data_IF_267776295537
#
_entry.id   IF_267776295537
#
_cell.length_a   1.000
_cell.length_b   1.000
_cell.length_c   1.000
_cell.angle_alpha   90.00
_cell.angle_beta   90.00
_cell.angle_gamma   90.00
#
_symmetry.space_group_name_H-M   'P 1'
#
loop_
_entity.id
_entity.type
_entity.pdbx_description
1 polymer ?
#
# COMPACT_ATOMS: atom_id res chain seq x y z
N UNK A 1 26.27 -4.06 1.38
CA UNK A 1 25.44 -4.19 2.38
C UNK A 1 24.19 -3.48 1.38
N UNK A 2 22.80 -4.49 1.30
CA UNK A 2 21.76 -4.19 1.09
C UNK A 2 20.89 -3.22 2.10
N UNK A 3 20.13 -2.35 1.94
CA UNK A 3 19.01 -1.26 2.16
C UNK A 3 17.29 -1.64 1.29
N UNK A 4 16.83 -2.38 1.84
CA UNK A 4 15.31 -2.53 1.26
C UNK A 4 14.04 -1.72 1.52
N UNK A 5 13.51 -0.92 1.12
CA UNK A 5 12.22 -0.43 1.76
C UNK A 5 10.37 -1.02 1.15
N UNK A 6 9.87 -0.66 1.74
CA UNK A 6 8.40 -0.80 1.32
C UNK A 6 8.31 0.79 1.31
N UNK A 7 7.13 1.30 0.44
CA UNK A 7 7.07 2.32 -0.14
C UNK A 7 5.97 2.76 1.13
N UNK A 8 4.90 2.73 0.82
CA UNK A 8 3.62 2.90 1.66
C UNK A 8 3.97 2.76 3.43
N UNK A 9 3.61 3.56 3.86
CA UNK A 9 3.76 3.80 5.61
C UNK A 9 5.26 3.71 6.19
N UNK A 10 6.45 3.21 5.06
CA UNK A 10 7.96 3.76 5.17
C UNK A 10 8.58 4.85 4.62
N UNK A 11 8.03 5.00 3.81
CA UNK A 11 8.84 6.63 2.55
C UNK A 11 7.98 7.41 2.26
N UNK A 12 6.41 7.08 2.04
CA UNK A 12 5.79 8.09 1.77
C UNK A 12 4.32 7.70 2.67
N UNK A 13 3.91 8.47 3.04
CA UNK A 13 2.28 8.29 3.92
C UNK A 13 1.03 8.72 2.49
N UNK A 14 0.61 7.83 2.87
CA UNK A 14 -0.63 7.33 1.77
C UNK A 14 -1.64 7.54 2.16
N UNK A 15 -2.48 7.84 3.63
CA UNK A 15 -3.47 7.50 4.53
C UNK A 15 -4.24 8.27 3.90
N UNK A 16 -4.48 9.80 3.39
CA UNK A 16 -5.53 10.38 2.92
C UNK A 16 -5.47 9.96 1.34
N UNK A 17 -4.82 9.81 0.55
CA UNK A 17 -4.82 9.26 -0.71
C UNK A 17 -5.93 8.11 -1.03
N UNK A 18 -5.29 7.17 -0.36
CA UNK A 18 -6.23 5.74 -0.42
C UNK A 18 -7.55 5.89 -0.07
N UNK A 19 -7.80 6.46 1.23
CA UNK A 19 -8.90 6.67 2.19
C UNK A 19 -9.99 7.28 1.01
N UNK A 20 -9.54 8.83 0.27
CA UNK A 20 -10.39 9.39 -0.04
C UNK A 20 -10.74 8.41 -1.31
N UNK A 21 -9.62 7.91 -1.91
CA UNK A 21 -10.03 7.47 -2.78
C UNK A 21 -11.08 6.11 -3.23
N UNK A 22 -10.71 5.35 -2.25
CA UNK A 22 -11.69 4.40 -1.74
C UNK A 22 -13.23 4.48 -1.70
N UNK A 23 -13.63 6.04 -0.52
CA UNK A 23 -14.97 6.31 -0.86
C UNK A 23 -15.03 7.25 -1.68
N UNK A 24 -14.26 7.90 -2.74
CA UNK A 24 -14.90 8.62 -3.93
C UNK A 24 -15.71 7.29 -4.98
N UNK A 25 -14.39 6.36 -4.68
CA UNK A 25 -15.34 4.63 -5.82
C UNK A 25 -16.41 4.59 -5.45
N UNK A 26 -16.63 4.28 -3.86
CA UNK A 26 -17.98 3.66 -3.75
C UNK A 26 -19.14 4.99 -3.97
N UNK A 27 -19.00 6.47 -4.04
CA UNK A 27 -19.58 7.42 -3.85
C UNK A 27 -20.18 6.99 -5.67
N UNK A 28 -19.10 6.87 -6.33
CA UNK A 28 -19.68 6.85 -7.92
C UNK A 28 -20.09 6.06 -8.03
N UNK A 29 -19.82 4.65 -7.73
CA UNK A 29 -21.14 3.68 -7.77
C UNK A 29 -22.56 3.55 -7.47
N UNK A 30 -22.51 4.22 -6.33
CA UNK A 30 -24.23 4.68 -5.21
C UNK A 30 -24.91 5.83 -6.31
N UNK A 31 -24.25 6.73 -6.60
CA UNK A 31 -24.89 7.51 -7.43
C UNK A 31 -25.42 6.84 -9.25
N UNK A 32 -24.48 6.09 -9.66
CA UNK A 32 -24.81 5.25 -10.54
C UNK A 32 -25.92 4.74 -10.40
N UNK A 33 -26.34 3.81 -9.55
CA UNK A 33 -27.79 3.29 -8.71
C UNK A 33 -28.47 4.26 -8.43
N UNK A 34 -28.36 5.38 -8.53
CA UNK A 34 -29.82 6.50 -7.97
C UNK A 34 -29.68 7.21 -6.69
N UNK A 35 -28.49 6.36 -5.96
CA UNK A 35 -28.38 6.83 -4.23
C UNK A 35 -27.56 7.85 -3.87
N UNK A 36 -28.00 8.85 -3.56
CA UNK A 36 -26.94 10.31 -2.81
C UNK A 36 -26.97 9.68 -1.63
N UNK A 37 -25.80 9.33 -1.35
CA UNK A 37 -25.05 8.85 0.08
C UNK A 37 -24.02 9.29 0.12
N UNK A 38 -23.52 9.80 0.95
CA UNK A 38 -21.88 10.11 1.42
C UNK A 38 -21.38 9.19 2.29
N UNK A 39 -20.46 8.48 1.97
CA UNK A 39 -19.34 7.48 2.64
C UNK A 39 -18.54 7.90 3.88
N UNK A 40 -18.88 7.55 4.95
CA UNK A 40 -17.98 8.79 6.06
C UNK A 40 -16.81 7.89 6.40
N UNK A 41 -15.24 9.07 6.34
CA UNK A 41 -14.16 7.92 6.37
C UNK A 41 -13.81 7.52 7.30
N UNK A 42 -14.87 7.14 8.34
CA UNK A 42 -14.93 6.30 9.48
C UNK A 42 -14.99 4.95 9.17
N UNK A 43 -16.15 4.68 8.16
CA UNK A 43 -16.60 3.38 7.88
C UNK A 43 -15.28 2.96 7.08
N UNK A 44 -14.69 3.30 5.85
CA UNK A 44 -13.54 3.23 5.30
C UNK A 44 -12.05 2.68 6.50
N UNK A 45 -11.88 3.13 7.21
CA UNK A 45 -10.64 3.27 8.05
C UNK A 45 -11.46 1.95 8.95
N UNK A 46 -12.79 1.45 9.65
CA UNK A 46 -13.34 0.73 10.47
C UNK A 46 -12.91 -0.42 9.37
N UNK A 47 -13.70 -0.54 8.38
CA UNK A 47 -13.47 -1.88 7.68
C UNK A 47 -11.98 -2.29 7.15
N UNK A 48 -10.81 -1.46 7.22
CA UNK A 48 -9.78 -1.97 6.42
C UNK A 48 -9.27 -2.03 8.14
N UNK A 49 -9.07 -1.76 9.07
CA UNK A 49 -8.95 -2.00 10.36
C UNK A 49 -9.86 -3.14 10.71
N UNK A 50 -10.64 -3.70 10.91
CA UNK A 50 -11.09 -5.09 10.85
C UNK A 50 -10.96 -5.97 9.98
N UNK A 51 -10.60 -5.66 8.50
CA UNK A 51 -10.89 -6.40 7.33
C UNK A 51 -9.47 -7.05 6.90
N UNK A 52 -9.47 -8.25 6.76
CA UNK A 52 -8.15 -9.03 5.96
C UNK A 52 -9.01 -9.39 3.95
N UNK A 53 -8.69 -7.87 3.75
CA UNK A 53 -9.54 -7.40 2.30
C UNK A 53 -8.45 -7.35 1.02
N UNK A 54 -6.86 -6.81 1.58
CA UNK A 54 -6.04 -7.64 0.64
C UNK A 54 -5.69 -6.43 -0.12
N UNK A 55 -7.08 -5.40 -0.69
CA UNK A 55 -6.54 -4.61 -1.63
C UNK A 55 -7.93 -3.31 -1.29
N UNK A 56 -7.30 -2.16 -1.43
CA UNK A 56 -8.92 -1.39 -1.72
C UNK A 56 -9.44 -1.35 -2.50
N UNK A 57 -9.77 -2.27 -3.39
CA UNK A 57 -10.83 -2.18 -4.52
C UNK A 57 -11.85 -2.94 -3.75
N UNK A 58 -11.99 -4.06 -2.88
CA UNK A 58 -12.76 -4.78 -2.13
C UNK A 58 -13.26 -3.97 -0.90
N UNK A 59 -12.36 -3.24 -0.32
CA UNK A 59 -12.84 -2.48 0.65
C UNK A 59 -14.18 -1.20 -0.26
N UNK A 60 -13.65 -0.72 -1.16
CA UNK A 60 -14.78 0.20 -2.00
C UNK A 60 -15.98 -0.90 -2.39
N UNK A 61 -16.00 -2.55 -3.29
CA UNK A 61 -16.63 -3.29 -3.36
C UNK A 61 -17.79 -3.07 -2.07
N UNK A 62 -17.19 -3.68 -0.91
CA UNK A 62 -18.02 -3.49 0.71
C UNK A 62 -18.97 -2.73 1.14
N UNK A 63 -18.18 -1.35 1.07
CA UNK A 63 -18.65 -0.07 0.98
C UNK A 63 -20.08 0.13 -0.13
N UNK A 64 -20.02 -0.14 -1.13
CA UNK A 64 -20.67 -0.31 -2.08
C UNK A 64 -21.78 -0.59 -1.53
N UNK A 65 -21.69 -1.93 -1.39
CA UNK A 65 -23.09 -3.26 -0.98
C UNK A 65 -23.93 -2.89 0.15
N UNK A 66 -23.13 -2.70 1.04
CA UNK A 66 -23.04 -1.94 2.35
C UNK A 66 -24.03 -0.62 2.37
N UNK A 67 -23.88 0.09 1.53
CA UNK A 67 -24.37 1.60 1.36
C UNK A 67 -25.53 1.50 0.73
N UNK A 68 -25.71 0.50 -0.28
CA UNK A 68 -26.64 0.29 -1.15
C UNK A 68 -27.64 -0.20 -0.38
N UNK A 69 -27.61 -1.03 0.52
CA UNK A 69 -28.82 -1.78 1.35
C UNK A 69 -29.46 -0.60 2.55
N UNK A 70 -28.93 0.33 2.92
CA UNK A 70 -29.54 1.58 3.70
C UNK A 70 -28.52 1.18 5.02
N UNK A 71 -28.27 0.10 5.46
CA UNK A 71 -27.84 -0.17 7.05
C UNK A 71 -25.91 -0.35 6.97
N UNK A 72 -24.80 0.79 6.46
CA UNK A 72 -23.80 0.45 6.47
C UNK A 72 -23.19 0.54 7.76
N UNK A 73 -23.54 1.03 8.36
CA UNK A 73 -23.32 1.40 9.80
C UNK A 73 -23.12 -0.28 10.77
N UNK A 74 -24.32 -0.54 10.70
CA UNK A 74 -24.68 -1.97 11.23
C UNK A 74 -23.46 -3.25 10.41
N UNK A 75 -23.78 -2.55 9.25
CA UNK A 75 -23.01 -3.85 8.40
C UNK A 75 -21.99 -4.18 8.58
N UNK A 76 -20.80 -2.52 9.14
CA UNK A 76 -19.63 -2.31 9.54
C UNK A 76 -19.34 -3.30 10.88
N UNK A 77 -20.53 -2.62 11.77
CA UNK A 77 -20.20 -3.71 13.19
C UNK A 77 -20.15 -4.90 13.17
N UNK A 78 -21.40 -5.18 12.57
CA UNK A 78 -21.73 -6.63 12.53
C UNK A 78 -20.08 -7.70 11.58
N UNK A 79 -19.59 -7.10 10.92
CA UNK A 79 -18.66 -7.31 9.94
C UNK A 79 -17.46 -7.96 10.95
N UNK A 80 -17.20 -9.17 10.57
CA UNK A 80 -16.47 -9.83 11.64
C UNK A 80 -14.62 -9.71 11.23
N UNK A 81 -14.52 -9.45 12.35
CA UNK A 81 -12.64 -9.44 12.64
C UNK A 81 -11.64 -10.62 11.84
N UNK A 82 -11.01 -9.96 11.05
CA UNK A 82 -9.97 -10.74 10.03
C UNK A 82 -10.96 -11.14 8.43
N UNK A 83 -12.14 -10.72 8.43
CA UNK A 83 -13.36 -11.08 7.33
C UNK A 83 -12.94 -10.59 6.28
N UNK A 84 -13.37 -11.34 4.89
CA UNK A 84 -12.78 -10.76 3.78
C UNK A 84 -14.03 -10.22 2.74
N UNK A 85 -13.93 -9.97 1.59
CA UNK A 85 -15.04 -9.39 0.42
C UNK A 85 -16.01 -10.75 0.74
N UNK A 86 -15.42 -11.66 0.66
CA UNK A 86 -16.52 -13.11 0.76
C UNK A 86 -17.91 -13.41 1.81
N UNK A 87 -17.28 -12.60 2.89
CA UNK A 87 -18.30 -12.32 3.87
C UNK A 87 -19.59 -11.50 3.25
N UNK A 88 -19.10 -10.56 2.93
CA UNK A 88 -20.19 -9.23 1.97
C UNK A 88 -20.77 -9.81 0.71
N UNK A 89 -20.10 -10.41 0.37
CA UNK A 89 -20.66 -11.51 -1.41
C UNK A 89 -22.07 -12.46 -1.00
N UNK A 90 -21.65 -13.25 0.02
CA UNK A 90 -22.19 -14.08 0.26
C UNK A 90 -23.26 -13.66 0.95
N UNK A 91 -23.67 -12.59 1.63
CA UNK A 91 -24.79 -11.81 2.23
C UNK A 91 -25.68 -11.55 1.50
N UNK A 92 -25.68 -10.15 0.20
CA UNK A 92 -25.44 -9.96 -0.35
C UNK A 92 -25.86 -10.78 -1.90
N UNK A 93 -25.65 -11.90 -2.07
CA UNK A 93 -25.83 -11.86 -3.02
C UNK A 93 -25.03 -11.66 -4.72
N UNK A 94 -24.60 -11.13 -4.25
CA UNK A 94 -23.92 -9.36 -5.75
C UNK A 94 -22.68 -9.59 -5.39
N UNK A 95 -21.87 -9.55 -6.20
CA UNK A 95 -21.13 -9.38 -6.91
C UNK A 95 -20.48 -7.77 -7.40
N UNK A 96 -19.87 -6.96 -7.28
CA UNK A 96 -19.87 -5.77 -8.50
C UNK A 96 -18.47 -6.35 -9.30
N UNK A 97 -19.06 -5.84 -10.74
CA UNK A 97 -17.94 -6.27 -11.43
C UNK A 97 -16.37 -5.58 -10.99
N UNK A 98 -15.59 -6.43 -10.30
CA UNK A 98 -14.17 -6.08 -10.29
C UNK A 98 -13.30 -5.20 -10.61
N UNK A 99 -13.23 -5.69 -11.62
CA UNK A 99 -12.57 -4.36 -13.08
C UNK A 99 -13.53 -3.45 -13.50
N UNK A 100 -14.92 -2.93 -13.08
CA UNK A 100 -15.32 -1.81 -12.94
C UNK A 100 -15.05 -1.24 -11.39
N UNK A 101 -14.86 -1.30 -10.70
CA UNK A 101 -14.09 -0.85 -9.54
C UNK A 101 -12.83 -0.09 -9.61
N UNK A 102 -12.23 -1.31 -9.97
CA UNK A 102 -10.56 -0.99 -9.87
C UNK A 102 -10.12 0.50 -11.28
N UNK A 103 -11.18 -0.04 -12.42
CA UNK A 103 -11.06 1.21 -13.31
C UNK A 103 -11.35 2.79 -12.38
N UNK A 104 -12.87 3.08 -11.77
CA UNK A 104 -13.24 4.03 -11.06
C UNK A 104 -12.08 4.33 -10.38
N UNK A 105 -11.39 3.38 -9.40
CA UNK A 105 -10.62 3.70 -8.34
C UNK A 105 -9.10 4.70 -8.73
N UNK A 106 -8.83 4.00 -9.83
CA UNK A 106 -7.66 4.40 -10.38
C UNK A 106 -7.53 5.63 -11.40
N UNK A 107 -8.99 5.69 -11.47
CA UNK A 107 -9.38 7.04 -12.46
C UNK A 107 -9.20 8.38 -11.66
N UNK A 108 -9.50 7.85 -9.73
CA UNK A 108 -10.02 9.04 -8.99
C UNK A 108 -8.01 8.99 -8.00
N UNK A 109 -7.76 7.69 -7.89
CA UNK A 109 -5.94 7.67 -7.31
C UNK A 109 -5.26 8.16 -8.49
N UNK A 110 -4.97 7.82 -9.78
CA UNK A 110 -4.00 8.59 -11.01
C UNK A 110 -4.20 9.46 -11.21
N UNK A 111 -5.42 9.70 -11.53
CA UNK A 111 -6.08 10.83 -11.89
C UNK A 111 -5.64 10.67 -13.81
N UNK A 112 -5.20 11.87 -13.97
CA UNK A 112 -4.46 12.23 -15.34
C UNK A 112 -3.25 11.14 -15.93
N UNK A 113 -3.12 10.43 -15.06
CA UNK A 113 -1.61 9.92 -15.34
C UNK A 113 -2.34 8.61 -15.35
N UNK A 114 -3.08 8.19 -15.68
CA UNK A 114 -4.13 6.72 -16.07
C UNK A 114 -4.48 6.92 -16.98
N UNK A 115 -4.19 5.86 -18.21
CA UNK A 115 -4.41 6.25 -19.59
C UNK A 115 -5.87 5.54 -19.88
N UNK A 116 -6.43 4.59 -18.76
CA UNK A 116 -7.49 3.92 -19.09
C UNK A 116 -8.70 5.01 -18.49
N UNK A 117 -8.56 6.28 -17.79
CA UNK A 117 -9.17 6.56 -17.14
C UNK A 117 -10.80 7.17 -17.81
N UNK A 118 -11.54 6.92 -16.81
CA UNK A 118 -13.07 7.51 -17.19
C UNK A 118 -13.63 9.12 -17.53
N UNK A 119 -12.73 9.61 -17.02
CA UNK A 119 -12.98 10.88 -16.17
C UNK A 119 -11.68 11.97 -15.91
N UNK A 120 -11.49 13.49 -16.18
CA UNK A 120 -10.48 14.02 -16.24
C UNK A 120 -10.35 14.27 -14.56
N UNK A 121 -9.23 14.08 -13.72
CA UNK A 121 -9.15 14.14 -12.20
C UNK A 121 -8.13 14.53 -11.99
N UNK A 122 -7.71 15.16 -11.11
CA UNK A 122 -6.22 15.85 -10.98
C UNK A 122 -5.27 14.07 -10.54
N UNK A 123 -5.66 13.18 -9.66
CA UNK A 123 -5.16 12.23 -8.85
C UNK A 123 -4.67 12.89 -7.55
N UNK A 124 -5.33 11.65 -6.60
CA UNK A 124 -5.07 11.66 -4.97
C UNK A 124 -3.71 11.49 -5.10
N UNK A 125 -2.82 10.59 -5.66
CA UNK A 125 -1.74 10.33 -5.08
C UNK A 125 -0.44 11.48 -5.29
N UNK A 126 -1.00 12.71 -5.91
CA UNK A 126 -0.40 13.81 -5.74
C UNK A 126 -0.75 14.80 -3.92
N UNK A 127 -1.91 14.27 -3.15
CA UNK A 127 -1.98 14.50 -1.63
C UNK A 127 -0.64 14.06 -1.08
N UNK A 128 0.17 12.60 -1.38
CA UNK A 128 1.35 11.89 -0.60
C UNK A 128 1.78 12.56 -0.02
N UNK A 129 2.57 12.22 0.59
CA UNK A 129 3.75 12.95 1.50
C UNK A 129 4.89 12.29 1.60
N UNK A 130 6.28 12.75 1.43
CA UNK A 130 7.45 11.80 1.73
C UNK A 130 7.23 11.94 3.23
N UNK A 131 7.63 10.64 3.92
CA UNK A 131 8.33 10.04 5.20
C UNK A 131 9.34 10.50 5.25
N UNK A 132 10.14 9.42 4.61
CA UNK A 132 11.95 9.64 4.47
C UNK A 132 12.36 10.93 3.47
N UNK A 133 13.28 11.81 4.13
CA UNK A 133 14.13 12.64 3.58
C UNK A 133 15.05 12.09 2.83
N UNK A 134 15.24 13.19 1.20
CA UNK A 134 15.68 12.80 0.38
C UNK A 134 17.47 12.77 0.73
N UNK A 135 17.83 13.73 1.22
CA UNK A 135 19.53 13.89 1.75
C UNK A 135 19.95 12.59 2.36
N UNK A 136 19.12 11.82 3.26
CA UNK A 136 19.11 10.63 3.76
C UNK A 136 19.36 9.55 3.03
N UNK A 137 18.66 9.60 1.61
CA UNK A 137 18.74 8.22 0.56
C UNK A 137 19.85 8.68 0.11
N UNK A 138 20.30 10.10 -0.68
CA UNK A 138 21.71 10.52 -1.38
C UNK A 138 23.24 9.75 -0.26
N UNK A 139 22.66 10.37 1.01
CA UNK A 139 23.92 9.94 1.80
C UNK A 139 23.91 8.12 1.78
N UNK A 140 23.03 7.56 2.01
CA UNK A 140 22.40 5.66 1.97
C UNK A 140 23.58 5.29 0.74
N UNK A 141 22.92 6.01 -0.32
CA UNK A 141 23.23 5.22 -1.83
C UNK A 141 24.79 5.41 -2.11
N UNK A 142 25.51 6.42 -1.48
CA UNK A 142 26.57 6.25 -1.67
C UNK A 142 27.41 5.07 -1.00
N UNK A 143 27.06 4.72 -0.04
CA UNK A 143 27.71 3.59 0.88
C UNK A 143 26.50 2.42 0.83
N UNK A 144 25.23 2.33 0.27
CA UNK A 144 24.85 0.75 0.62
C UNK A 144 23.57 0.57 -0.85
N UNK A 145 23.73 -0.39 -1.42
CA UNK A 145 22.41 -0.86 -1.96
C UNK A 145 21.51 -0.67 -1.58
N UNK A 146 21.13 0.35 -2.46
CA UNK A 146 19.07 0.62 -1.34
C UNK A 146 18.35 0.15 -2.80
N UNK A 147 17.17 -0.52 -2.38
CA UNK A 147 15.79 -1.28 -3.29
C UNK A 147 14.74 -0.90 -2.69
N UNK A 148 13.84 -1.16 -3.33
CA UNK A 148 12.44 -1.29 -3.09
C UNK A 148 11.68 -2.88 -3.43
N UNK A 149 11.00 -3.02 -2.42
CA UNK A 149 9.62 -4.28 -2.78
C UNK A 149 8.46 -3.50 -2.55
N UNK A 150 7.63 -3.18 -3.44
CA UNK A 150 6.58 -2.88 -2.90
C UNK A 150 5.07 -3.39 -3.54
N UNK A 151 4.19 -3.35 -2.78
CA UNK A 151 2.65 -3.38 -3.47
C UNK A 151 1.89 -2.52 -4.80
N UNK A 152 2.87 -1.50 -4.70
CA UNK A 152 2.92 -0.33 -6.14
C UNK A 152 2.89 -1.15 -7.16
N UNK A 153 2.18 -0.65 -8.56
CA UNK A 153 2.47 -0.97 -9.66
C UNK A 153 3.82 -0.37 -10.47
N UNK A 154 4.43 -0.25 -11.33
CA UNK A 154 5.67 0.36 -12.03
C UNK A 154 4.85 1.68 -12.30
N UNK A 155 3.27 2.29 -12.58
CA UNK A 155 3.15 3.52 -12.97
C UNK A 155 3.08 4.23 -11.80
N UNK A 156 2.34 3.28 -10.35
CA UNK A 156 2.07 4.25 -9.10
C UNK A 156 3.92 4.57 -8.26
N UNK A 157 4.45 3.38 -8.66
CA UNK A 157 6.18 3.39 -8.14
C UNK A 157 6.35 4.28 -9.01
N UNK A 158 6.50 5.06 -9.99
CA UNK A 158 7.34 6.27 -10.85
C UNK A 158 6.57 7.91 -10.23
N UNK A 159 5.32 7.42 -9.71
CA UNK A 159 4.67 8.36 -9.11
C UNK A 159 5.30 8.56 -7.12
N UNK A 160 5.55 7.41 -6.83
CA UNK A 160 6.42 7.51 -5.27
C UNK A 160 7.40 8.23 -5.88
N UNK A 161 8.76 8.13 -6.78
CA UNK A 161 9.66 8.35 -6.86
C UNK A 161 9.73 9.57 -7.32
N UNK A 162 8.97 10.38 -7.98
CA UNK A 162 8.34 12.01 -7.96
C UNK A 162 7.68 12.44 -6.34
N UNK A 163 6.88 12.23 -6.16
CA UNK A 163 7.35 12.34 -4.66
C UNK A 163 7.98 12.63 -3.90
N UNK A 164 9.22 11.21 -3.38
CA UNK A 164 9.84 11.65 -2.91
C UNK A 164 11.13 12.45 -3.24
N UNK A 165 11.01 12.48 -4.07
CA UNK A 165 12.27 13.30 -5.36
C UNK A 165 13.39 12.56 -5.12
N UNK A 166 13.39 11.25 -5.41
CA UNK A 166 14.60 10.10 -5.35
C UNK A 166 14.10 9.20 -6.68
N UNK A 167 14.61 8.75 -7.31
CA UNK A 167 14.88 7.17 -8.13
C UNK A 167 15.24 6.62 -7.38
N UNK A 168 15.30 4.54 -7.69
CA UNK A 168 15.75 3.74 -7.27
C UNK A 168 16.04 2.92 -8.30
N UNK A 169 17.36 2.64 -8.64
CA UNK A 169 17.34 1.95 -9.77
C UNK A 169 17.06 -0.11 -9.05
N UNK A 170 16.98 0.06 -8.44
CA UNK A 170 16.87 -1.61 -7.24
C UNK A 170 15.44 -1.87 -7.39
N UNK A 171 13.90 -2.13 -8.32
CA UNK A 171 12.87 -2.12 -7.60
C UNK A 171 11.99 -3.20 -8.19
N UNK A 172 11.15 -3.83 -7.23
CA UNK A 172 10.31 -4.74 -7.27
C UNK A 172 8.82 -4.29 -7.21
N UNK A 173 8.18 -4.70 -8.08
CA UNK A 173 6.60 -4.11 -8.26
C UNK A 173 5.77 -5.32 -8.04
N UNK A 174 4.45 -5.12 -8.09
CA UNK A 174 3.23 -6.06 -7.74
C UNK A 174 3.65 -6.54 -8.98
N UNK A 175 3.51 -6.18 -10.21
CA UNK A 175 3.60 -6.36 -11.80
C UNK A 175 4.66 -7.87 -11.93
N UNK A 176 5.85 -8.01 -10.97
CA UNK A 176 6.63 -9.01 -10.60
C UNK A 176 6.50 -10.32 -9.74
N UNK A 177 6.26 -9.27 -8.28
CA UNK A 177 6.08 -10.42 -7.41
C UNK A 177 5.61 -9.65 -6.40
N UNK A 178 4.45 -10.38 -5.72
CA UNK A 178 3.91 -9.85 -4.12
C UNK A 178 4.22 -10.41 -3.15
N UNK A 179 4.08 -9.30 -1.82
CA UNK A 179 4.54 -9.85 -0.83
C UNK A 179 3.51 -10.58 -0.58
N UNK A 180 3.53 -11.75 0.66
CA UNK A 180 4.96 -11.86 1.24
C UNK A 180 5.70 -12.98 0.39
N UNK A 181 5.30 -13.21 -0.78
CA UNK A 181 6.30 -13.83 -1.56
C UNK A 181 7.95 -13.81 -1.30
N UNK A 182 8.42 -14.76 -1.07
CA UNK A 182 10.27 -14.40 -0.51
C UNK A 182 10.89 -14.07 -2.04
N UNK A 183 10.52 -14.44 -3.08
CA UNK A 183 11.40 -14.67 -4.46
C UNK A 183 11.60 -13.07 -4.41
N UNK A 184 10.50 -11.85 -4.35
CA UNK A 184 10.67 -10.62 -4.16
C UNK A 184 12.22 -10.11 -3.85
N UNK A 185 12.68 -10.31 -2.55
CA UNK A 185 13.53 -10.09 -2.20
C UNK A 185 14.63 -10.55 -2.92
N UNK A 186 14.34 -12.01 -3.18
CA UNK A 186 15.49 -12.58 -3.87
C UNK A 186 15.83 -12.14 -4.89
N UNK A 187 15.10 -11.48 -5.75
CA UNK A 187 15.53 -11.34 -7.28
C UNK A 187 15.92 -9.85 -6.94
N UNK A 188 16.17 -8.99 -5.83
CA UNK A 188 16.84 -8.04 -5.92
C UNK A 188 18.33 -8.46 -5.35
N UNK A 189 18.66 -8.59 -4.06
CA UNK A 189 19.54 -9.09 -3.33
C UNK A 189 20.47 -10.58 -3.72
N UNK A 190 20.04 -11.14 -4.60
CA UNK A 190 20.49 -12.86 -5.06
C UNK A 190 21.07 -13.32 -3.87
N UNK A 191 20.53 -13.42 -2.57
CA UNK A 191 21.59 -13.96 -0.96
C UNK A 191 22.78 -13.28 -0.36
N UNK A 192 22.69 -11.83 -0.86
CA UNK A 192 23.31 -10.91 -0.09
C UNK A 192 22.73 -9.96 0.96
N UNK A 193 23.88 -10.26 2.51
CA UNK A 193 23.47 -9.48 3.37
C UNK A 193 22.78 -8.04 3.21
N UNK A 194 21.63 -7.50 4.07
CA UNK A 194 20.91 -6.71 3.98
C UNK A 194 19.93 -6.11 5.08
N UNK A 195 19.16 -5.76 5.49
CA UNK A 195 17.82 -5.53 5.89
C UNK A 195 16.64 -4.94 5.32
N UNK A 196 15.60 -5.14 5.74
CA UNK A 196 14.41 -5.12 4.89
C UNK A 196 13.81 -3.92 6.25
N UNK A 197 13.18 -2.90 5.22
CA UNK A 197 12.56 -1.63 6.37
C UNK A 197 10.97 -1.81 5.71
N UNK A 198 10.14 -2.11 6.65
CA UNK A 198 8.97 -2.36 6.91
C UNK A 198 7.68 -1.36 7.56
N UNK A 199 6.86 -1.61 7.24
CA UNK A 199 5.67 -0.98 8.52
C UNK A 199 4.36 -1.86 9.47
N UNK A 200 4.64 -3.00 8.41
CA UNK A 200 3.51 -4.33 8.93
C UNK A 200 3.86 -5.36 9.11
N UNK A 201 2.92 -6.34 9.95
CA UNK A 201 3.29 -7.62 10.03
C UNK A 201 3.26 -8.38 8.75
N UNK A 202 2.92 -7.99 7.64
CA UNK A 202 3.03 -8.72 6.42
C UNK A 202 4.57 -8.55 5.69
N UNK A 203 5.03 -7.52 6.07
CA UNK A 203 6.73 -7.04 5.99
C UNK A 203 7.69 -8.26 6.89
N UNK A 204 7.05 -8.32 8.21
CA UNK A 204 7.93 -9.43 8.98
C UNK A 204 7.74 -10.94 8.54
N UNK A 205 6.59 -10.91 7.91
CA UNK A 205 6.09 -12.51 7.59
C UNK A 205 6.80 -12.60 6.11
N UNK A 206 7.19 -11.59 5.46
CA UNK A 206 7.62 -11.24 4.13
C UNK A 206 9.54 -12.00 4.27
N UNK A 207 10.24 -11.13 5.13
CA UNK A 207 11.54 -11.34 5.52
C UNK A 207 11.71 -12.89 5.90
N UNK A 208 10.87 -13.47 7.31
CA UNK A 208 10.40 -14.66 7.63
C UNK A 208 11.00 -15.83 6.68
N UNK A 209 9.94 -15.45 5.44
CA UNK A 209 9.36 -16.62 4.61
C UNK A 209 10.67 -16.56 3.63
N UNK A 210 11.82 -15.19 3.17
CA UNK A 210 13.26 -15.28 2.64
C UNK A 210 14.36 -16.37 3.69
N UNK A 211 14.47 -15.78 5.04
CA UNK A 211 15.34 -16.85 5.71
C UNK A 211 14.67 -18.40 5.66
N UNK A 212 13.50 -18.43 5.70
CA UNK A 212 13.52 -19.76 5.84
C UNK A 212 13.43 -20.55 4.17
N UNK A 213 12.85 -19.73 3.37
CA UNK A 213 13.21 -20.68 2.27
C UNK A 213 14.61 -20.60 1.77
N UNK A 214 15.36 -19.70 1.47
CA UNK A 214 16.84 -19.35 0.78
C UNK A 214 18.08 -20.05 2.31
N UNK A 215 17.77 -20.33 3.27
CA UNK A 215 18.38 -20.12 4.70
C UNK A 215 19.51 -18.99 4.58
N UNK A 216 19.10 -17.95 4.51
CA UNK A 216 20.22 -16.45 4.40
C UNK A 216 19.52 -15.63 5.26
N UNK A 217 20.31 -14.93 5.74
CA UNK A 217 20.35 -13.91 6.95
C UNK A 217 19.87 -13.15 6.22
N UNK A 218 18.65 -12.28 6.84
CA UNK A 218 18.14 -11.02 6.42
C UNK A 218 17.86 -9.99 7.45
N UNK A 219 18.16 -8.91 7.54
CA UNK A 219 18.05 -7.78 8.98
C UNK A 219 16.30 -7.86 8.49
N UNK A 220 15.46 -7.18 9.51
CA UNK A 220 14.19 -6.41 9.11
C UNK A 220 14.04 -5.68 10.46
N UNK A 221 13.36 -4.51 10.17
CA UNK A 221 13.35 -3.63 10.90
C UNK A 221 11.69 -2.76 10.76
N UNK A 222 10.44 -2.72 11.88
CA UNK A 222 9.57 -2.61 11.67
C UNK A 222 9.54 -0.94 12.30
N UNK A 223 9.25 0.13 11.14
CA UNK A 223 8.96 1.39 11.93
C UNK A 223 7.59 1.68 12.34
N UNK A 224 7.97 2.86 13.52
CA UNK A 224 6.71 2.89 14.69
C UNK A 224 6.87 1.83 16.02
N UNK A 225 7.94 0.85 15.53
CA UNK A 225 7.70 -0.55 16.71
C UNK A 225 9.44 -0.69 16.85
N UNK A 226 10.08 -0.48 16.33
CA UNK A 226 11.64 -1.12 16.61
C UNK A 226 12.21 0.34 16.36
N UNK A 227 11.97 1.47 15.38
CA UNK A 227 12.42 2.73 15.21
C UNK A 227 11.32 3.42 15.32
N UNK A 228 11.19 4.75 15.20
CA UNK A 228 9.99 6.08 14.79
C UNK A 228 9.79 6.07 13.84
N UNK A 229 10.48 6.33 12.66
CA UNK A 229 10.54 6.35 11.40
C UNK A 229 12.21 5.44 10.34
N UNK A 230 11.43 5.92 8.91
CA UNK A 230 12.75 5.54 8.64
C UNK A 230 14.14 6.22 8.49
N UNK A 231 13.79 8.26 8.91
CA UNK A 231 14.79 8.66 9.07
C UNK A 231 15.44 8.16 10.12
N UNK A 232 15.50 8.32 11.02
CA UNK A 232 15.79 7.74 12.05
C UNK A 232 16.41 6.50 11.84
N UNK A 233 16.01 5.58 11.02
CA UNK A 233 16.82 4.10 10.91
C UNK A 233 18.03 4.52 10.17
N UNK A 234 17.94 5.54 8.96
CA UNK A 234 18.84 5.67 8.22
C UNK A 234 19.69 6.76 8.83
N UNK A 235 19.60 7.36 9.58
CA UNK A 235 20.49 8.57 10.98
C UNK A 235 21.54 7.20 11.58
N UNK A 236 21.03 6.62 12.20
CA UNK A 236 21.55 5.15 13.04
C UNK A 236 22.10 4.45 12.00
N UNK A 237 22.13 4.18 10.86
CA UNK A 237 23.00 3.67 9.93
C UNK A 237 23.97 4.13 9.30
N UNK A 238 23.71 5.26 9.11
CA UNK A 238 24.75 6.13 8.74
C UNK A 238 26.13 6.55 9.77
N UNK A 239 25.54 6.77 11.03
CA UNK A 239 26.39 6.99 11.89
C UNK A 239 26.89 5.71 12.19
N UNK A 240 27.11 4.46 12.43
CA UNK A 240 27.20 3.20 12.62
C UNK A 240 28.18 2.96 11.87
N UNK A 241 28.66 2.93 10.81
CA UNK A 241 29.66 3.14 10.19
C UNK A 241 30.72 4.47 9.75
N UNK A 242 30.53 5.51 10.78
CA UNK A 242 31.69 5.95 11.32
C UNK A 242 32.68 6.05 12.15
N UNK A 243 32.53 4.47 12.99
CA UNK A 243 32.70 3.74 14.06
C UNK A 243 33.49 2.88 14.16
#
# INVERSE_FOLDING_TARGET
MWVVFDVDGVLIDVGESYDVATRLTAEYFLRLFGVEREIKPEWVRELRRKGSFGDDFKVSEALILFALSGRAEELIEEFPEGGTIEWVRERFGFQVFGGSIERVFNTFYLGSEYPGRLFDFPGLWKRERPIVRRNLLEEASARFKLGVVTGRSALEMKLAERVIGFRFENVVTRGSYLKPDPRALWELVKGERGVYVGDTINDGLFVENYRRRYGREFGFVMVGRDVRDVNQFLEELLEGEQT
#
